data_IF_082228547927
#
_entry.id   IF_082228547927
#
_cell.length_a   1.000
_cell.length_b   1.000
_cell.length_c   1.000
_cell.angle_alpha   90.00
_cell.angle_beta   90.00
_cell.angle_gamma   90.00
#
_symmetry.space_group_name_H-M   'P 1'
#
loop_
_entity.id
_entity.type
_entity.pdbx_description
1 polymer ?
#
# COMPACT_ATOMS: atom_id res chain seq x y z
N UNK A 1 1.34 15.67 -15.33
CA UNK A 1 0.35 14.63 -14.89
C UNK A 1 0.09 14.06 -13.54
N UNK A 2 -0.28 14.47 -12.65
CA UNK A 2 -0.57 13.78 -11.17
C UNK A 2 -1.58 12.33 -11.66
N UNK A 3 -0.73 11.00 -11.88
CA UNK A 3 -1.61 9.81 -11.94
C UNK A 3 -2.23 9.64 -10.75
N UNK A 4 -3.98 10.35 -10.74
CA UNK A 4 -4.70 9.81 -9.99
C UNK A 4 -5.25 8.67 -9.78
N UNK A 5 -4.32 8.02 -9.37
CA UNK A 5 -4.88 6.44 -8.74
C UNK A 5 -6.26 6.26 -8.46
N UNK A 6 -7.04 5.42 -8.83
CA UNK A 6 -9.04 5.23 -8.45
C UNK A 6 -8.30 4.15 -7.13
N UNK A 7 -9.81 4.53 -6.36
CA UNK A 7 -9.60 3.58 -5.49
C UNK A 7 -9.85 1.81 -5.60
N UNK A 8 -10.27 1.87 -6.65
CA UNK A 8 -10.02 0.43 -7.08
C UNK A 8 -8.94 0.27 -7.86
N UNK A 9 -7.72 0.59 -8.26
CA UNK A 9 -6.43 0.70 -8.20
C UNK A 9 -5.88 0.61 -7.17
N UNK A 10 -6.12 1.23 -5.95
CA UNK A 10 -5.69 0.98 -4.41
C UNK A 10 -5.72 -0.25 -4.02
N UNK A 11 -7.24 -0.69 -4.60
CA UNK A 11 -7.71 -2.11 -3.79
C UNK A 11 -6.94 -3.32 -4.85
N UNK A 12 -6.87 -3.32 -5.83
CA UNK A 12 -5.88 -4.16 -6.60
C UNK A 12 -4.65 -4.13 -6.21
N UNK A 13 -4.12 -2.80 -6.26
CA UNK A 13 -2.43 -3.22 -5.64
C UNK A 13 -2.15 -3.68 -4.23
N UNK A 14 -3.38 -3.34 -3.43
CA UNK A 14 -3.52 -4.07 -2.33
C UNK A 14 -3.79 -5.23 -2.08
N UNK A 15 -4.43 -6.11 -3.06
CA UNK A 15 -4.32 -7.52 -3.25
C UNK A 15 -3.01 -8.13 -3.76
N UNK A 16 -2.22 -7.45 -4.61
CA UNK A 16 -1.23 -7.57 -5.17
C UNK A 16 0.06 -7.99 -4.23
N UNK A 17 0.18 -6.71 -3.61
CA UNK A 17 0.91 -6.97 -2.64
C UNK A 17 0.84 -7.88 -1.15
N UNK A 18 -0.67 -7.92 -1.13
CA UNK A 18 -0.57 -9.09 -0.01
C UNK A 18 -0.47 -10.77 -0.29
N UNK A 19 -0.69 -10.63 -2.00
CA UNK A 19 -0.17 -12.09 -2.66
C UNK A 19 1.42 -12.52 -2.31
N UNK A 20 1.43 -11.10 -3.24
CA UNK A 20 3.57 -11.40 -2.65
C UNK A 20 3.91 -11.93 -0.88
N UNK A 21 3.41 -11.19 -0.30
CA UNK A 21 3.65 -11.45 0.85
C UNK A 21 3.45 -12.94 1.36
N UNK A 22 2.66 -13.36 0.94
CA UNK A 22 1.91 -14.86 0.97
C UNK A 22 3.11 -15.80 0.30
N UNK A 23 3.30 -15.51 -0.98
CA UNK A 23 4.32 -16.32 -1.84
C UNK A 23 5.71 -15.78 -1.08
N UNK A 24 6.12 -14.77 -0.58
CA UNK A 24 7.52 -14.88 0.13
C UNK A 24 7.54 -15.45 1.58
N UNK A 25 6.47 -15.49 2.59
CA UNK A 25 5.95 -16.62 3.45
C UNK A 25 6.58 -17.94 3.31
N UNK A 26 5.58 -18.57 2.01
CA UNK A 26 5.85 -19.75 1.37
C UNK A 26 7.25 -20.13 0.75
N UNK A 27 7.64 -19.26 0.58
CA UNK A 27 9.47 -19.13 0.05
C UNK A 27 10.11 -19.49 1.27
N UNK A 28 9.66 -18.66 2.32
CA UNK A 28 10.62 -18.74 3.66
C UNK A 28 10.69 -20.14 4.28
N UNK A 29 9.16 -20.40 4.23
CA UNK A 29 8.81 -22.07 4.82
C UNK A 29 10.16 -23.50 4.02
N UNK A 30 9.95 -22.89 2.74
CA UNK A 30 10.99 -24.00 1.78
C UNK A 30 12.49 -23.64 2.57
N UNK A 31 13.11 -22.30 2.41
CA UNK A 31 14.30 -21.75 2.75
C UNK A 31 14.60 -21.95 4.21
N UNK A 32 14.02 -22.73 5.05
CA UNK A 32 13.63 -22.65 6.59
C UNK A 32 14.84 -23.98 6.86
N UNK A 33 14.70 -25.09 6.11
CA UNK A 33 15.40 -26.07 6.20
C UNK A 33 17.03 -26.02 6.20
N UNK A 34 17.37 -25.10 5.06
CA UNK A 34 18.75 -24.98 4.20
C UNK A 34 19.12 -23.81 4.37
N UNK A 35 18.61 -22.66 4.77
CA UNK A 35 18.89 -21.28 5.35
C UNK A 35 18.20 -20.45 5.93
N UNK A 36 18.00 -20.68 7.36
CA UNK A 36 16.85 -20.32 8.32
C UNK A 36 17.44 -18.65 7.78
N UNK A 37 18.22 -18.24 8.37
CA UNK A 37 18.43 -16.95 8.65
C UNK A 37 17.85 -15.95 7.24
N UNK A 38 18.16 -16.40 6.21
CA UNK A 38 17.25 -16.20 4.76
C UNK A 38 15.93 -16.19 5.25
N UNK A 39 15.65 -16.95 5.37
CA UNK A 39 14.06 -17.52 5.72
C UNK A 39 13.52 -16.33 6.87
N UNK A 40 14.15 -16.29 7.96
CA UNK A 40 13.51 -15.45 9.24
C UNK A 40 13.56 -13.89 8.35
N UNK A 41 14.32 -13.21 7.58
CA UNK A 41 14.53 -12.18 6.99
C UNK A 41 13.39 -12.15 5.75
N UNK A 42 12.97 -13.22 4.88
CA UNK A 42 12.01 -13.26 4.05
C UNK A 42 10.74 -13.16 5.04
N UNK A 43 10.64 -13.71 5.96
CA UNK A 43 9.66 -14.07 6.92
C UNK A 43 8.68 -12.34 7.29
N UNK A 44 10.03 -12.00 7.85
CA UNK A 44 10.35 -10.22 8.46
C UNK A 44 9.66 -9.48 7.57
N UNK A 45 9.89 -9.71 6.40
CA UNK A 45 9.65 -8.91 5.29
C UNK A 45 8.17 -9.36 4.95
N UNK A 46 8.15 -10.16 4.60
CA UNK A 46 6.47 -10.01 4.09
C UNK A 46 5.33 -10.21 5.30
N UNK A 47 5.61 -10.04 6.80
CA UNK A 47 4.91 -9.67 8.02
C UNK A 47 4.79 -8.49 7.60
N UNK A 48 5.55 -7.45 7.78
CA UNK A 48 5.48 -5.77 7.72
C UNK A 48 4.92 -5.41 6.54
N UNK A 49 4.83 -6.17 4.86
CA UNK A 49 3.78 -5.77 4.26
C UNK A 49 2.83 -5.99 4.30
N UNK A 50 2.41 -7.25 5.00
CA UNK A 50 1.05 -7.27 5.32
C UNK A 50 -0.03 -6.43 6.68
N UNK A 51 1.22 -6.04 7.48
CA UNK A 51 0.55 -5.17 8.03
C UNK A 51 0.39 -3.64 7.90
N UNK A 52 1.95 -3.33 7.02
CA UNK A 52 1.01 -1.77 5.95
C UNK A 52 0.02 -1.98 5.02
N UNK A 53 -0.33 -3.56 4.43
CA UNK A 53 -1.13 -3.13 3.76
C UNK A 53 -2.82 -3.06 4.51
N UNK A 54 -2.66 -3.81 5.65
CA UNK A 54 -3.69 -3.97 6.62
C UNK A 54 -4.27 -2.60 6.90
N UNK A 55 -3.25 -1.75 7.43
CA UNK A 55 -3.48 -0.44 8.16
C UNK A 55 -2.92 0.89 7.22
N UNK A 56 -2.94 0.84 6.35
CA UNK A 56 -2.50 1.92 5.82
C UNK A 56 -3.82 2.02 4.16
N UNK A 57 -3.86 0.85 4.16
CA UNK A 57 -4.97 1.21 2.70
C UNK A 57 -6.57 0.26 3.30
N UNK A 58 -6.60 0.42 4.48
CA UNK A 58 -7.99 0.65 5.40
C UNK A 58 -8.42 2.35 4.94
N UNK A 59 -9.50 2.07 3.26
CA UNK A 59 -9.73 3.22 2.69
C UNK A 59 -10.71 4.38 3.97
N UNK A 60 -11.39 3.80 4.75
CA UNK A 60 -11.93 3.95 5.76
C UNK A 60 -11.58 5.27 6.74
N UNK A 61 -9.87 5.26 7.27
CA UNK A 61 -9.05 5.95 7.73
C UNK A 61 -8.33 7.33 6.82
N UNK A 62 -8.59 7.08 5.58
CA UNK A 62 -7.81 8.61 5.03
C UNK A 62 -8.29 9.18 4.33
N UNK A 63 -8.67 10.04 5.30
CA UNK A 63 -9.61 11.70 5.21
C UNK A 63 -9.21 12.17 3.58
N UNK A 64 -9.48 11.73 2.90
CA UNK A 64 -9.54 12.59 1.46
C UNK A 64 -10.16 13.64 1.21
N UNK A 65 -9.10 14.75 1.95
CA UNK A 65 -9.63 16.28 1.34
C UNK A 65 -9.27 16.85 -0.01
N UNK A 66 -10.21 16.78 -0.93
CA UNK A 66 -10.14 17.61 -2.19
C UNK A 66 -9.26 18.61 -2.00
N UNK A 67 -8.20 18.68 -3.01
CA UNK A 67 -7.29 19.90 -3.07
C UNK A 67 -9.16 20.93 -3.15
N UNK A 68 -8.57 22.14 -1.99
CA UNK A 68 -9.71 23.06 -2.21
C UNK A 68 -9.61 23.68 -3.61
N UNK A 69 -10.13 23.83 -4.12
CA UNK A 69 -10.64 24.79 -5.92
C UNK A 69 -9.86 26.35 -5.02
N UNK A 70 -9.14 27.03 -4.65
CA UNK A 70 -8.45 28.49 -4.79
C UNK A 70 -9.63 29.14 -5.83
N UNK A 71 -10.96 28.93 -5.58
CA UNK A 71 -11.88 30.00 -6.24
C UNK A 71 -11.44 31.25 -6.08
N UNK A 72 -10.14 31.55 -6.64
CA UNK A 72 -9.24 32.96 -6.89
C UNK A 72 -11.41 33.88 -6.92
N UNK A 73 -11.51 34.95 -5.97
CA UNK A 73 -12.46 35.49 -6.07
C UNK A 73 -12.49 36.52 -7.30
N UNK A 74 -13.35 36.61 -8.37
CA UNK A 74 -13.13 37.48 -9.92
C UNK A 74 -13.40 38.90 -8.80
N UNK A 75 -12.73 39.52 -8.81
CA UNK A 75 -12.61 41.12 -8.62
C UNK A 75 -11.83 42.12 -9.18
N UNK A 76 -12.47 42.16 -10.89
CA UNK A 76 -12.53 43.59 -11.20
C UNK A 76 -13.37 44.81 -9.75
N UNK A 77 -13.77 45.72 -10.01
CA UNK A 77 -12.84 46.83 -10.84
C UNK A 77 -12.28 47.93 -10.51
N UNK A 78 -11.75 49.04 -10.67
CA UNK A 78 -12.36 49.53 -11.85
C UNK A 78 -11.23 50.77 -13.09
#
# INVERSE_FOLDING_TARGET
MGVMMSIQDLNDLRRDILFKADEMQAEAARLEATKPEEAANLRRIADRLAVYMRDYLDVSNVEWMPPMSSRSPHTGPA
#
